data_IF_076987406291
#
_entry.id   IF_076987406291
#
_cell.length_a   1.000
_cell.length_b   1.000
_cell.length_c   1.000
_cell.angle_alpha   90.00
_cell.angle_beta   90.00
_cell.angle_gamma   90.00
#
_symmetry.space_group_name_H-M   'P 1'
#
loop_
_entity.id
_entity.type
_entity.pdbx_description
1 polymer ?
#
# COMPACT_ATOMS: atom_id res chain seq x y z
N UNK A 1 11.65 -2.11 -10.97
CA UNK A 1 11.62 -3.49 -10.72
C UNK A 1 10.31 -4.60 -10.47
N UNK A 2 10.95 -5.78 -10.98
CA UNK A 2 10.34 -6.96 -11.15
C UNK A 2 10.26 -7.64 -9.67
N UNK A 3 9.11 -8.32 -9.54
CA UNK A 3 9.14 -8.66 -8.11
C UNK A 3 8.39 -10.41 -8.36
N UNK A 4 8.89 -11.15 -8.04
CA UNK A 4 9.02 -12.81 -8.52
C UNK A 4 7.74 -13.48 -7.66
N UNK A 5 6.77 -14.27 -7.77
CA UNK A 5 6.10 -14.78 -6.69
C UNK A 5 6.92 -15.57 -5.99
N UNK A 6 6.92 -16.50 -5.06
CA UNK A 6 7.48 -17.29 -4.36
C UNK A 6 7.12 -18.62 -4.82
N UNK A 7 8.21 -19.53 -4.87
CA UNK A 7 8.24 -20.59 -5.66
C UNK A 7 8.40 -21.59 -4.42
N UNK A 8 6.94 -22.38 -4.33
CA UNK A 8 7.14 -23.57 -3.45
C UNK A 8 7.54 -24.86 -4.37
N UNK A 9 8.32 -25.47 -3.67
CA UNK A 9 8.61 -26.90 -4.38
C UNK A 9 8.32 -28.26 -3.35
N UNK A 10 7.44 -28.53 -4.18
CA UNK A 10 6.48 -29.80 -3.43
C UNK A 10 7.11 -30.59 -4.50
N UNK A 11 7.30 -32.31 -3.56
CA UNK A 11 7.95 -33.76 -4.38
C UNK A 11 6.32 -34.27 -4.04
N UNK A 12 5.34 -34.07 -4.51
CA UNK A 12 3.97 -34.95 -4.16
C UNK A 12 3.07 -35.10 -5.83
N UNK A 13 2.70 -36.53 -5.84
CA UNK A 13 2.09 -36.34 -7.03
C UNK A 13 0.59 -35.75 -7.08
N UNK A 14 0.07 -35.08 -7.36
CA UNK A 14 -0.61 -33.68 -7.74
C UNK A 14 -2.04 -34.36 -7.25
N UNK A 15 -2.40 -34.66 -6.15
CA UNK A 15 -3.47 -34.60 -5.40
C UNK A 15 -4.46 -33.48 -5.00
N UNK A 16 -4.37 -32.47 -5.46
CA UNK A 16 -5.22 -30.93 -5.46
C UNK A 16 -6.55 -31.47 -6.68
N UNK A 17 -7.49 -31.70 -5.61
CA UNK A 17 -8.83 -31.94 -6.22
C UNK A 17 -8.67 -30.99 -7.02
N UNK A 18 -9.39 -30.51 -8.29
CA UNK A 18 -9.51 -30.00 -9.32
C UNK A 18 -11.37 -30.01 -8.50
N UNK A 19 -10.92 -28.28 -7.88
CA UNK A 19 -12.10 -27.69 -7.14
C UNK A 19 -12.49 -26.54 -8.69
N UNK A 20 -13.66 -26.90 -8.82
CA UNK A 20 -14.51 -25.99 -9.94
C UNK A 20 -14.81 -24.56 -8.68
N UNK A 21 -14.02 -23.25 -9.32
CA UNK A 21 -13.90 -22.27 -8.74
C UNK A 21 -15.35 -21.07 -9.38
N UNK A 22 -15.76 -21.79 -10.58
CA UNK A 22 -16.52 -20.81 -11.07
C UNK A 22 -17.35 -20.41 -10.84
N UNK A 23 -18.23 -20.65 -9.32
CA UNK A 23 -19.19 -20.23 -8.81
C UNK A 23 -19.13 -19.26 -7.46
N UNK A 24 -17.58 -18.87 -7.11
CA UNK A 24 -17.31 -18.41 -6.18
C UNK A 24 -16.69 -16.79 -6.41
N UNK A 25 -17.45 -16.29 -6.02
CA UNK A 25 -17.28 -14.38 -5.48
C UNK A 25 -15.53 -14.16 -5.89
N UNK A 26 -15.24 -13.13 -6.92
CA UNK A 26 -13.75 -12.96 -6.98
C UNK A 26 -13.52 -11.65 -5.91
N UNK A 27 -12.74 -11.31 -5.11
CA UNK A 27 -11.82 -10.41 -4.46
C UNK A 27 -12.23 -9.30 -5.57
N UNK A 28 -13.28 -7.86 -4.74
CA UNK A 28 -13.33 -6.70 -5.46
C UNK A 28 -12.26 -5.71 -4.48
N UNK A 29 -10.82 -5.60 -4.35
CA UNK A 29 -10.44 -4.44 -3.56
C UNK A 29 -10.70 -3.30 -3.77
N UNK A 30 -10.56 -2.43 -2.50
CA UNK A 30 -10.10 -0.79 -3.22
C UNK A 30 -9.18 -0.36 -3.03
N UNK A 31 -8.30 0.11 -4.10
CA UNK A 31 -6.73 0.73 -3.15
C UNK A 31 -6.91 2.40 -3.01
N UNK A 32 -6.79 2.96 -2.09
CA UNK A 32 -6.65 3.85 -1.93
C UNK A 32 -5.42 4.32 -1.59
N UNK A 33 -4.28 4.66 -2.77
CA UNK A 33 -2.81 5.86 -1.77
C UNK A 33 -3.04 6.44 -0.93
N UNK A 34 -2.28 7.45 -0.46
CA UNK A 34 -2.18 8.54 0.36
C UNK A 34 -2.39 9.36 -0.98
N UNK A 35 -2.49 10.96 -0.64
CA UNK A 35 -2.24 11.89 -1.40
C UNK A 35 -1.09 11.96 -1.87
N UNK A 36 -0.69 12.60 -3.03
CA UNK A 36 0.54 13.29 -3.63
C UNK A 36 1.01 14.02 -2.88
N UNK A 37 2.10 14.93 -2.61
CA UNK A 37 2.37 15.63 -1.78
C UNK A 37 2.66 16.96 -2.85
N UNK A 38 2.73 16.35 -3.83
CA UNK A 38 3.14 17.56 -5.32
C UNK A 38 1.50 18.35 -5.16
N UNK A 39 0.95 17.98 -4.68
CA UNK A 39 -1.11 18.84 -4.92
C UNK A 39 -1.13 19.36 -3.90
N UNK A 40 -0.05 19.53 -2.90
CA UNK A 40 -0.20 20.83 -1.53
C UNK A 40 0.35 21.78 -2.00
N UNK A 41 -0.22 22.63 -2.80
CA UNK A 41 -0.18 23.79 -3.44
C UNK A 41 0.28 24.78 -1.97
N UNK A 42 1.30 25.98 -2.91
CA UNK A 42 1.35 26.98 -1.80
C UNK A 42 0.52 28.00 -1.40
N UNK A 43 -0.30 27.96 -0.83
CA UNK A 43 -1.21 29.10 -0.63
C UNK A 43 -0.91 30.18 0.38
N UNK A 44 -0.34 31.18 0.35
CA UNK A 44 0.23 32.19 0.78
C UNK A 44 -0.87 32.43 2.34
N UNK A 45 -1.84 32.18 1.98
CA UNK A 45 -2.99 32.30 3.55
C UNK A 45 -2.73 30.85 4.50
N UNK A 46 -2.22 30.10 3.50
CA UNK A 46 -2.27 28.56 4.74
C UNK A 46 -1.13 29.22 6.02
N UNK A 47 -1.54 28.63 6.82
CA UNK A 47 -0.38 28.85 7.75
C UNK A 47 0.85 27.68 7.84
N UNK A 48 1.44 27.29 8.90
CA UNK A 48 2.23 26.53 8.62
C UNK A 48 1.60 24.90 8.92
N UNK A 49 0.71 25.11 8.96
CA UNK A 49 0.16 23.12 8.84
C UNK A 49 -0.50 23.16 7.01
N UNK A 50 -0.44 21.72 6.97
CA UNK A 50 -0.84 22.02 5.63
C UNK A 50 -1.82 20.43 5.85
N UNK A 51 -3.28 20.54 5.98
CA UNK A 51 -3.85 19.59 6.33
C UNK A 51 -4.08 18.08 5.26
N UNK A 52 -4.23 18.38 3.95
CA UNK A 52 -4.63 17.36 3.32
C UNK A 52 -3.59 16.48 3.65
N UNK A 53 -2.09 16.44 3.28
CA UNK A 53 -1.15 15.82 3.38
C UNK A 53 -0.71 15.68 4.73
N UNK A 54 -1.42 15.99 5.85
CA UNK A 54 -0.65 16.32 7.32
C UNK A 54 0.73 16.30 7.78
N UNK A 55 1.20 17.79 7.11
CA UNK A 55 2.56 18.31 6.79
C UNK A 55 2.91 19.08 7.37
N UNK A 56 4.14 19.84 7.81
CA UNK A 56 4.08 20.79 8.27
C UNK A 56 5.16 21.74 7.18
N UNK A 57 4.81 22.91 7.16
CA UNK A 57 5.93 24.01 6.46
C UNK A 57 5.58 24.55 6.96
N UNK A 58 7.32 25.72 7.26
CA UNK A 58 7.94 26.74 7.89
C UNK A 58 8.96 27.31 6.74
N UNK A 59 9.03 28.74 7.39
CA UNK A 59 9.78 29.49 6.42
C UNK A 59 10.27 30.57 7.40
N UNK A 60 12.02 30.47 6.91
CA UNK A 60 12.55 31.59 7.39
C UNK A 60 13.09 32.67 6.40
N UNK A 61 12.84 33.97 6.91
CA UNK A 61 13.48 34.88 5.57
C UNK A 61 15.32 34.89 6.06
N UNK A 62 16.06 35.35 4.96
CA UNK A 62 17.83 35.60 5.08
C UNK A 62 17.28 36.90 4.93
N UNK A 63 18.11 37.59 5.84
CA UNK A 63 17.90 38.93 6.23
C UNK A 63 19.01 39.57 4.80
N UNK A 64 18.66 40.47 4.33
CA UNK A 64 19.61 40.96 3.11
C UNK A 64 19.36 40.46 1.55
N UNK A 65 18.59 39.23 1.78
CA UNK A 65 18.10 38.96 0.40
C UNK A 65 16.19 38.51 0.20
N UNK A 66 15.79 38.57 -1.06
CA UNK A 66 14.54 38.21 -1.30
C UNK A 66 14.36 36.54 -0.88
N UNK A 67 15.11 35.96 -0.18
CA UNK A 67 15.36 33.86 -0.33
C UNK A 67 14.75 33.88 0.79
N UNK A 68 14.23 32.43 1.17
CA UNK A 68 13.52 32.03 2.27
C UNK A 68 14.38 30.75 2.78
N UNK A 69 14.73 30.46 3.68
CA UNK A 69 14.86 28.63 4.19
C UNK A 69 13.43 28.14 4.20
N UNK A 70 12.83 27.06 3.15
CA UNK A 70 11.57 26.50 3.81
C UNK A 70 12.15 25.34 3.68
N UNK A 71 10.98 24.66 5.07
CA UNK A 71 11.06 23.53 5.76
C UNK A 71 10.00 23.04 5.08
N UNK A 72 10.05 21.31 4.86
CA UNK A 72 8.94 20.77 4.79
C UNK A 72 8.40 19.30 4.94
N UNK A 73 7.83 18.83 5.60
CA UNK A 73 7.97 18.03 6.71
C UNK A 73 8.23 16.28 6.09
N UNK A 74 7.38 16.92 4.76
CA UNK A 74 7.02 15.64 3.86
C UNK A 74 8.41 15.31 2.72
N UNK A 75 9.55 16.32 3.03
CA UNK A 75 10.55 15.95 1.92
C UNK A 75 11.61 14.95 3.22
N UNK A 76 10.95 14.64 4.46
CA UNK A 76 12.28 13.61 5.64
C UNK A 76 11.57 11.98 5.10
N UNK A 77 13.11 11.41 5.16
CA UNK A 77 12.56 9.94 5.74
C UNK A 77 11.64 9.47 6.62
N UNK A 78 11.14 10.15 7.82
CA UNK A 78 9.92 9.95 8.12
C UNK A 78 8.39 9.82 7.71
N UNK A 79 8.24 10.88 7.00
CA UNK A 79 7.11 10.88 5.87
C UNK A 79 6.91 9.29 5.02
N UNK A 80 6.38 8.68 5.69
CA UNK A 80 5.94 7.04 4.63
C UNK A 80 4.92 7.22 3.42
N UNK A 81 5.37 7.06 2.63
CA UNK A 81 4.10 6.33 1.68
C UNK A 81 3.06 5.38 2.33
N UNK A 82 1.91 5.21 2.43
CA UNK A 82 0.51 4.76 2.60
C UNK A 82 -0.26 4.52 1.56
N UNK A 83 -0.52 2.93 1.88
CA UNK A 83 -1.34 2.87 0.76
C UNK A 83 -2.71 1.81 1.58
N UNK A 84 -3.89 2.21 1.50
CA UNK A 84 -4.63 1.82 2.26
C UNK A 84 -5.52 0.52 1.08
N UNK A 85 -5.70 -0.59 2.00
CA UNK A 85 -6.38 -1.40 0.80
C UNK A 85 -7.66 -2.61 1.86
N UNK A 86 -8.56 -1.77 0.83
CA UNK A 86 -9.84 -2.62 1.49
C UNK A 86 -9.90 -3.92 0.85
N UNK A 87 -9.65 -4.80 1.77
CA UNK A 87 -10.26 -6.25 1.77
C UNK A 87 -11.19 -6.95 1.13
N UNK A 88 -12.16 -6.72 1.86
CA UNK A 88 -13.70 -7.19 2.14
C UNK A 88 -14.58 -5.85 2.68
N UNK A 89 -15.94 -6.22 2.04
CA UNK A 89 -16.75 -5.22 2.25
C UNK A 89 -17.68 -5.50 3.39
N UNK A 90 -18.75 -4.90 3.70
CA UNK A 90 -19.91 -5.26 4.42
C UNK A 90 -20.30 -6.66 5.21
N UNK A 91 -20.63 -7.18 3.70
CA UNK A 91 -20.81 -8.92 3.02
C UNK A 91 -20.14 -8.95 2.81
N UNK A 92 -19.58 -10.96 3.10
CA UNK A 92 -18.35 -11.70 3.12
C UNK A 92 -19.06 -12.69 2.30
N UNK A 93 -18.71 -13.39 1.14
CA UNK A 93 -19.23 -14.78 0.77
C UNK A 93 -18.87 -15.82 1.92
N UNK A 94 -20.33 -16.51 1.72
CA UNK A 94 -20.20 -18.09 2.41
C UNK A 94 -19.00 -18.75 2.01
N UNK A 95 -18.44 -19.68 2.83
CA UNK A 95 -17.36 -20.24 3.04
C UNK A 95 -16.28 -19.45 2.93
N UNK A 96 -16.04 -18.42 3.10
CA UNK A 96 -14.88 -17.46 2.76
C UNK A 96 -14.17 -17.74 4.32
N UNK A 97 -13.03 -18.31 4.43
CA UNK A 97 -12.32 -18.91 5.33
C UNK A 97 -10.90 -17.95 5.50
N UNK A 98 -10.44 -17.43 4.61
CA UNK A 98 -9.20 -16.42 4.50
C UNK A 98 -9.26 -15.73 3.55
N UNK A 99 -8.47 -14.22 3.30
CA UNK A 99 -7.79 -13.39 2.69
C UNK A 99 -6.49 -13.34 2.68
N UNK A 100 -6.16 -13.51 1.56
CA UNK A 100 -4.61 -13.47 0.97
C UNK A 100 -4.16 -11.65 0.37
N UNK A 101 -3.29 -11.04 1.35
CA UNK A 101 -2.67 -10.02 0.51
C UNK A 101 -1.48 -9.53 0.47
N UNK A 102 -1.10 -9.76 -1.32
CA UNK A 102 0.60 -9.46 -1.33
C UNK A 102 0.35 -7.98 -2.07
N UNK A 103 1.69 -7.36 -1.28
CA UNK A 103 1.68 -6.16 -2.22
C UNK A 103 3.49 -6.04 -2.61
N UNK A 104 3.50 -5.06 -3.66
CA UNK A 104 5.21 -5.17 -4.51
C UNK A 104 5.16 -4.04 -4.53
N UNK A 105 6.37 -3.78 -4.33
CA UNK A 105 7.00 -2.23 -4.30
C UNK A 105 8.41 -2.51 -4.73
N UNK A 106 9.15 -1.86 -5.94
CA UNK A 106 10.57 -1.97 -5.99
C UNK A 106 11.77 -3.01 -5.26
N UNK A 107 10.64 -3.81 -5.54
CA UNK A 107 11.92 -5.10 -5.52
C UNK A 107 11.11 -6.35 -4.37
N UNK A 108 10.51 -5.57 -3.55
CA UNK A 108 10.03 -5.67 -1.99
C UNK A 108 8.75 -6.02 -2.14
N UNK A 109 8.60 -7.50 -1.83
CA UNK A 109 7.33 -8.62 -1.90
C UNK A 109 6.48 -8.82 -0.42
N UNK A 110 5.68 -7.63 -0.11
CA UNK A 110 5.12 -8.02 1.48
C UNK A 110 3.76 -8.94 0.94
N UNK A 111 3.58 -9.66 2.10
CA UNK A 111 2.51 -11.51 2.13
C UNK A 111 2.09 -10.97 3.25
N UNK A 112 0.53 -10.78 3.80
CA UNK A 112 0.09 -11.05 4.66
C UNK A 112 -1.14 -11.98 4.67
N UNK A 113 -1.83 -12.81 5.58
CA UNK A 113 -3.00 -13.32 5.14
C UNK A 113 -3.80 -13.01 6.76
N UNK A 114 -5.59 -13.31 6.32
CA UNK A 114 -6.13 -12.47 7.48
C UNK A 114 -7.33 -13.81 7.63
N UNK A 115 -7.60 -13.97 8.44
CA UNK A 115 -9.43 -14.20 8.80
C UNK A 115 -10.34 -13.80 7.97
N UNK A 116 -11.07 -14.58 7.48
CA UNK A 116 -12.47 -13.67 6.75
C UNK A 116 -13.48 -12.93 8.03
N UNK A 117 -12.87 -11.77 7.43
CA UNK A 117 -14.37 -10.70 8.60
C UNK A 117 -15.28 -9.87 7.74
N UNK A 118 -15.81 -9.38 8.03
CA UNK A 118 -16.53 -7.92 7.20
C UNK A 118 -15.48 -6.38 7.14
N UNK A 119 -15.93 -5.64 6.20
CA UNK A 119 -14.79 -4.48 6.25
C UNK A 119 -13.59 -4.55 6.68
N UNK A 120 -12.75 -5.40 6.56
CA UNK A 120 -11.37 -6.03 6.54
C UNK A 120 -10.82 -4.77 5.48
N UNK A 121 -9.46 -3.76 6.43
CA UNK A 121 -9.05 -3.02 5.38
C UNK A 121 -7.09 -3.31 6.16
N UNK A 122 -6.42 -2.95 5.61
CA UNK A 122 -4.92 -3.02 5.87
C UNK A 122 -4.17 -1.77 5.39
N UNK A 123 -3.42 -0.92 6.03
CA UNK A 123 -2.57 -0.23 6.09
C UNK A 123 -1.21 -0.40 5.51
N UNK A 124 -0.87 -0.57 4.27
CA UNK A 124 0.54 -0.80 4.21
C UNK A 124 1.27 0.22 3.91
N UNK A 125 2.41 -0.14 5.12
CA UNK A 125 3.35 2.03 4.86
C UNK A 125 4.51 1.23 4.26
N UNK A 126 5.60 2.03 3.34
CA UNK A 126 6.21 2.08 2.82
C UNK A 126 7.19 3.30 3.19
N UNK A 127 8.32 2.77 3.38
CA UNK A 127 9.68 3.53 3.85
C UNK A 127 10.41 4.40 2.43
N UNK A 128 9.94 4.14 1.58
CA UNK A 128 10.39 4.98 0.27
C UNK A 128 12.00 4.04 -0.25
N UNK A 129 12.25 3.16 0.01
CA UNK A 129 13.48 2.05 -0.06
C UNK A 129 12.99 1.07 -1.20
N UNK A 130 14.39 0.70 -2.04
CA UNK A 130 14.18 -0.83 -2.83
C UNK A 130 14.50 -1.90 -2.09
N UNK A 131 14.29 -3.12 -2.49
CA UNK A 131 14.74 -4.11 -1.70
C UNK A 131 16.40 -3.80 -1.15
N UNK A 132 17.40 -3.31 -1.68
CA UNK A 132 18.65 -2.44 -1.04
C UNK A 132 18.57 -1.87 0.01
N UNK A 133 17.86 -1.06 0.38
CA UNK A 133 17.45 -0.15 1.50
C UNK A 133 18.09 0.70 0.90
N UNK A 134 18.05 1.05 -1.01
CA UNK A 134 18.40 2.29 -1.09
C UNK A 134 16.84 3.09 -1.61
N UNK A 135 17.45 4.52 -1.57
CA UNK A 135 16.33 5.21 -1.56
C UNK A 135 15.90 5.70 -2.82
N UNK A 136 14.30 5.55 -2.98
CA UNK A 136 13.76 5.24 -4.40
C UNK A 136 13.20 7.07 -4.35
N UNK A 137 13.18 7.90 -5.59
CA UNK A 137 13.01 8.97 -5.77
C UNK A 137 12.17 9.29 -6.56
N UNK A 138 11.28 10.13 -6.75
CA UNK A 138 9.94 10.37 -7.53
C UNK A 138 8.49 9.61 -6.91
N UNK A 139 7.97 9.20 -7.91
CA UNK A 139 6.82 8.29 -8.11
C UNK A 139 7.48 6.13 -8.42
N UNK A 140 6.37 5.61 -8.00
CA UNK A 140 6.95 4.76 -7.86
C UNK A 140 5.27 3.62 -7.99
N UNK A 141 5.64 2.26 -8.61
CA UNK A 141 4.48 1.64 -8.82
C UNK A 141 4.12 0.35 -7.85
N UNK A 142 3.46 0.26 -7.55
CA UNK A 142 3.26 -0.70 -6.57
C UNK A 142 1.83 -1.87 -7.25
N UNK A 143 2.39 -3.06 -7.24
CA UNK A 143 1.29 -4.12 -7.64
C UNK A 143 0.65 -4.72 -6.43
N UNK A 144 -0.96 -4.95 -6.26
CA UNK A 144 -1.30 -4.98 -5.30
C UNK A 144 -2.34 -6.54 -5.87
N UNK A 145 -2.00 -7.75 -4.99
CA UNK A 145 -2.90 -8.75 -5.53
C UNK A 145 -3.94 -9.34 -4.14
N UNK A 146 -5.06 -9.43 -4.36
CA UNK A 146 -6.19 -9.78 -3.27
C UNK A 146 -5.95 -11.58 -3.50
N UNK A 147 -5.98 -12.18 -2.93
CA UNK A 147 -6.82 -14.01 -3.03
C UNK A 147 -7.92 -13.87 -2.14
N UNK A 148 -8.53 -14.83 -1.97
CA UNK A 148 -9.98 -15.58 -1.42
C UNK A 148 -9.85 -17.36 -1.33
N UNK A 149 -9.59 -17.20 0.06
CA UNK A 149 -9.17 -19.34 0.48
C UNK A 149 -10.68 -19.26 1.08
N UNK A 150 -11.22 -20.41 0.04
CA UNK A 150 -12.39 -20.99 0.76
C UNK A 150 -12.41 -22.37 1.60
N UNK A 151 -12.96 -22.88 2.37
CA UNK A 151 -13.21 -23.81 3.23
C UNK A 151 -12.86 -25.02 2.35
N UNK A 152 -14.11 -25.11 1.08
CA UNK A 152 -14.76 -25.92 0.10
C UNK A 152 -13.10 -26.35 -0.66
N UNK A 153 -11.98 -25.60 -0.66
CA UNK A 153 -11.12 -25.87 -1.13
C UNK A 153 -9.77 -25.20 -1.38
N UNK A 154 -8.93 -25.87 0.20
CA UNK A 154 -7.64 -25.17 0.69
C UNK A 154 -6.41 -25.03 -0.01
#
# INVERSE_FOLDING_TARGET
FFVMDTIVMRHEENDIPSCDLSSFSRPVPVVSPAPLTAFAGSCSERGTVVPEIQSLQEEVPIPGSDMKLSYLSSRTAGYKSILRVTLTHSTIPFNLMKVHLMVAVEGRLFRKWFPAAPNLSYDFVWDKTDVYSQKVYGLSESFVSVGFEYESCP
#
